data_IF_320696546467
#
_entry.id   IF_320696546467
#
_cell.length_a   1.000
_cell.length_b   1.000
_cell.length_c   1.000
_cell.angle_alpha   90.00
_cell.angle_beta   90.00
_cell.angle_gamma   90.00
#
_symmetry.space_group_name_H-M   'P 1'
#
loop_
_entity.id
_entity.type
_entity.pdbx_description
1 polymer ?
#
# COMPACT_ATOMS: atom_id res chain seq x y z
N UNK A 1 -16.04 -0.26 -5.10
CA UNK A 1 -14.79 -0.01 -5.44
C UNK A 1 -14.07 1.50 -4.41
N UNK A 2 -15.08 1.59 -3.73
CA UNK A 2 -14.30 2.62 -2.71
C UNK A 2 -13.19 2.33 -1.55
N UNK A 3 -14.20 0.76 -1.45
CA UNK A 3 -13.65 0.32 -0.27
C UNK A 3 -12.65 -0.41 -0.60
N UNK A 4 -12.46 -1.46 -1.88
CA UNK A 4 -10.66 -1.76 -2.23
C UNK A 4 -10.10 -0.30 -2.13
N UNK A 5 -9.89 0.64 -2.44
CA UNK A 5 -9.13 1.78 -2.03
C UNK A 5 -8.95 2.11 -1.37
N UNK A 6 -10.03 2.11 -0.23
CA UNK A 6 -9.38 2.49 1.31
C UNK A 6 -8.60 1.26 1.59
N UNK A 7 -9.33 0.03 1.55
CA UNK A 7 -8.09 -1.11 2.45
C UNK A 7 -6.94 -0.87 1.42
N UNK A 8 -6.67 -0.69 0.19
CA UNK A 8 -5.87 -0.92 0.22
C UNK A 8 -4.52 0.36 0.33
N UNK A 9 -5.13 1.33 0.17
CA UNK A 9 -4.72 2.67 1.31
C UNK A 9 -3.68 1.94 2.75
N UNK A 10 -5.14 1.65 3.36
CA UNK A 10 -4.74 1.28 4.54
C UNK A 10 -3.41 0.44 4.89
N UNK A 11 -3.72 -1.07 3.80
CA UNK A 11 -2.49 -1.85 3.59
C UNK A 11 -0.74 -1.24 3.22
N UNK A 12 -1.28 -0.57 2.13
CA UNK A 12 0.11 0.36 1.77
C UNK A 12 1.00 0.96 2.77
N UNK A 13 -0.26 1.62 3.78
CA UNK A 13 0.45 2.74 4.76
C UNK A 13 0.94 1.51 5.58
N UNK A 14 0.40 0.76 6.01
CA UNK A 14 0.29 -0.13 7.38
C UNK A 14 2.27 -0.65 6.97
N UNK A 15 2.37 -1.51 6.13
CA UNK A 15 3.25 -2.32 5.21
C UNK A 15 4.59 -0.95 5.55
N UNK A 16 4.70 0.05 4.59
CA UNK A 16 5.32 1.44 4.88
C UNK A 16 5.18 2.31 6.34
N UNK A 17 5.11 1.84 6.98
CA UNK A 17 4.90 2.52 8.50
C UNK A 17 5.63 1.54 9.38
N UNK A 18 4.99 0.36 9.24
CA UNK A 18 5.88 -1.39 10.18
C UNK A 18 7.03 -1.20 8.82
N UNK A 19 7.29 -1.07 8.25
CA UNK A 19 8.81 -1.12 7.69
C UNK A 19 10.30 0.20 8.18
N UNK A 20 9.42 1.53 8.69
CA UNK A 20 9.86 2.42 8.81
C UNK A 20 10.26 2.29 10.50
N UNK A 21 9.15 1.92 11.21
CA UNK A 21 9.27 1.73 12.72
C UNK A 21 10.35 0.11 12.67
N UNK A 22 10.14 -0.74 11.92
CA UNK A 22 11.19 -2.03 11.93
C UNK A 22 12.91 -1.87 11.71
N UNK A 23 12.82 -0.53 10.60
CA UNK A 23 14.40 -0.20 10.73
C UNK A 23 14.85 0.96 11.73
N UNK A 24 13.93 1.63 12.47
CA UNK A 24 14.38 2.22 14.12
C UNK A 24 14.35 1.47 15.19
N UNK A 25 13.55 0.21 14.91
CA UNK A 25 14.37 -0.53 15.73
C UNK A 25 15.22 -1.76 15.47
N UNK A 26 16.11 -1.52 14.73
CA UNK A 26 17.10 -2.48 14.20
C UNK A 26 16.81 -3.64 13.24
N UNK A 27 15.80 -3.94 13.02
CA UNK A 27 15.00 -5.17 12.53
C UNK A 27 15.11 -5.15 11.19
N UNK A 28 16.47 -4.96 11.05
CA UNK A 28 16.34 -4.65 9.28
C UNK A 28 15.57 -5.84 8.16
N UNK A 29 15.51 -7.27 8.87
CA UNK A 29 15.48 -8.04 8.15
C UNK A 29 13.67 -8.09 8.14
N UNK A 30 13.03 -7.60 8.87
CA UNK A 30 11.97 -7.31 9.43
C UNK A 30 10.93 -6.17 8.34
N UNK A 31 12.55 -5.46 8.51
CA UNK A 31 12.32 -3.89 7.83
C UNK A 31 11.85 -4.13 6.63
N UNK A 32 12.86 -4.91 5.69
CA UNK A 32 12.80 -4.89 4.24
C UNK A 32 11.78 -6.20 4.06
N UNK A 33 11.24 -7.11 4.47
CA UNK A 33 10.13 -8.26 4.14
C UNK A 33 8.67 -7.01 3.96
N UNK A 34 8.83 -6.02 5.31
CA UNK A 34 7.69 -5.16 4.84
C UNK A 34 7.39 -4.20 3.91
N UNK A 35 8.83 -3.32 3.90
CA UNK A 35 9.34 -2.83 2.86
C UNK A 35 8.75 -3.04 1.52
N UNK A 36 9.48 -4.74 1.11
CA UNK A 36 8.86 -5.33 -0.03
C UNK A 36 7.52 -5.47 -0.47
N UNK A 37 6.96 -5.98 0.76
CA UNK A 37 4.81 -6.20 0.89
C UNK A 37 4.54 -4.91 0.55
N UNK A 38 5.23 -3.73 1.04
CA UNK A 38 4.69 -2.95 0.51
C UNK A 38 4.64 -1.92 -0.84
N UNK A 39 5.91 -2.70 -1.25
CA UNK A 39 5.85 -1.97 -2.77
C UNK A 39 5.04 -3.06 -4.06
N UNK A 40 4.91 -4.19 -3.57
CA UNK A 40 4.15 -5.22 -3.80
C UNK A 40 2.63 -4.94 -3.56
N UNK A 41 2.14 -4.18 -2.50
CA UNK A 41 0.94 -3.56 -2.32
C UNK A 41 0.48 -2.34 -3.45
N UNK A 42 1.43 -1.53 -3.07
CA UNK A 42 1.34 -0.19 -4.20
C UNK A 42 0.97 -0.59 -5.82
N UNK A 43 2.08 -2.16 -5.88
CA UNK A 43 1.90 -2.15 -7.77
C UNK A 43 0.48 -2.87 -7.78
N UNK A 44 -0.01 -3.68 -7.04
CA UNK A 44 -0.87 -4.37 -6.77
C UNK A 44 -2.04 -3.32 -6.70
N UNK A 45 -2.49 -2.47 -6.05
CA UNK A 45 -2.97 -1.26 -6.19
C UNK A 45 -3.15 -0.22 -7.05
N UNK A 46 -1.84 0.13 -7.99
CA UNK A 46 -2.14 0.59 -9.41
C UNK A 46 -2.72 -0.35 -10.57
N UNK A 47 -2.29 -1.57 -10.63
CA UNK A 47 -2.86 -2.55 -11.23
C UNK A 47 -4.43 -2.83 -10.96
N UNK A 48 -4.88 -2.65 -10.21
CA UNK A 48 -6.18 -2.54 -9.73
C UNK A 48 -7.19 -1.60 -10.25
N UNK A 49 -6.50 -0.30 -10.26
CA UNK A 49 -6.87 1.13 -11.03
C UNK A 49 -7.21 0.43 -12.25
N UNK A 50 -5.73 0.30 -13.39
CA UNK A 50 -5.94 0.03 -14.50
C UNK A 50 -6.86 -1.21 -14.51
N UNK A 51 -7.15 -2.43 -14.70
CA UNK A 51 -7.73 -3.33 -14.45
C UNK A 51 -9.39 -2.70 -14.04
N UNK A 52 -9.72 -1.21 -13.92
CA UNK A 52 -10.84 -0.92 -13.36
C UNK A 52 -11.52 -1.56 -12.36
N UNK A 53 -10.93 -2.41 -11.35
CA UNK A 53 -11.68 -2.29 -10.07
C UNK A 53 -11.71 -1.44 -8.91
N UNK A 54 -10.63 -0.90 -9.37
CA UNK A 54 -10.95 0.41 -7.90
C UNK A 54 -11.35 1.80 -9.25
N UNK A 55 -12.49 2.46 -9.04
CA UNK A 55 -12.77 3.97 -9.58
C UNK A 55 -12.34 4.76 -8.45
N UNK A 56 -11.16 5.82 -9.00
CA UNK A 56 -11.00 7.05 -8.08
C UNK A 56 -12.53 7.65 -8.21
N UNK A 57 -12.60 8.40 -7.38
CA UNK A 57 -13.86 9.48 -7.42
C UNK A 57 -14.36 10.54 -8.52
N UNK A 58 -15.03 10.64 -9.13
CA UNK A 58 -14.79 11.65 -10.53
C UNK A 58 -14.73 13.18 -10.00
N UNK A 59 -13.22 13.53 -10.23
CA UNK A 59 -13.19 15.08 -10.01
C UNK A 59 -14.10 16.23 -10.37
N UNK A 60 -15.09 16.19 -9.87
CA UNK A 60 -15.98 17.21 -10.12
C UNK A 60 -15.35 18.70 -9.48
N UNK A 61 -15.02 18.97 -10.61
CA UNK A 61 -14.56 20.32 -10.51
C UNK A 61 -15.30 21.39 -11.26
#
# INVERSE_FOLDING_TARGET
MIIFLILFLILMGSFFSGALVAFFQKKLKLGFLLLVLGLITAFFFYYSIYAGWITLPEQKG
#
